data_IF_561717460863
#
_entry.id   IF_561717460863
#
_cell.length_a   1.000
_cell.length_b   1.000
_cell.length_c   1.000
_cell.angle_alpha   90.00
_cell.angle_beta   90.00
_cell.angle_gamma   90.00
#
_symmetry.space_group_name_H-M   'P 1'
#
loop_
_entity.id
_entity.type
_entity.pdbx_description
1 polymer ?
#
# COMPACT_ATOMS: atom_id res chain seq x y z
N UNK A 1 22.38 1.74 30.70
CA UNK A 1 23.81 1.45 30.05
C UNK A 1 22.58 0.77 28.83
N UNK A 2 23.73 1.56 27.37
CA UNK A 2 23.16 1.11 25.91
C UNK A 2 23.66 -0.52 26.04
N UNK A 3 23.67 -1.57 24.82
CA UNK A 3 24.35 -2.32 24.71
C UNK A 3 23.77 -2.96 23.24
N UNK A 4 24.90 -2.64 22.57
CA UNK A 4 24.68 -3.21 20.96
C UNK A 4 24.60 -4.68 20.92
N UNK A 5 23.20 -4.72 20.05
CA UNK A 5 22.78 -5.86 19.87
C UNK A 5 23.31 -6.67 19.12
N UNK A 6 23.22 -6.13 17.56
CA UNK A 6 23.28 -6.34 16.37
C UNK A 6 24.41 -5.21 15.54
N UNK A 7 25.47 -5.44 14.77
CA UNK A 7 26.26 -4.72 13.80
C UNK A 7 26.19 -5.31 12.85
N UNK A 8 26.16 -4.45 11.43
CA UNK A 8 26.68 -4.68 10.05
C UNK A 8 26.33 -3.85 9.30
N UNK A 9 26.47 -4.36 8.10
CA UNK A 9 26.06 -3.15 6.56
C UNK A 9 25.08 -3.16 5.71
N UNK A 10 24.36 -1.37 5.57
CA UNK A 10 23.68 -1.35 5.43
C UNK A 10 23.45 -0.32 4.27
N UNK A 11 23.02 0.53 3.10
CA UNK A 11 22.56 0.89 2.92
C UNK A 11 22.88 2.59 3.51
N UNK A 12 23.18 3.61 2.85
CA UNK A 12 22.81 5.16 3.56
C UNK A 12 21.60 5.00 2.72
N UNK A 13 20.64 5.87 3.99
CA UNK A 13 18.83 6.16 3.42
C UNK A 13 19.26 7.96 2.60
N UNK A 14 20.64 8.49 3.12
CA UNK A 14 20.58 9.54 2.26
C UNK A 14 21.68 9.67 0.73
N UNK A 15 22.49 8.89 0.77
CA UNK A 15 23.62 8.62 -0.19
C UNK A 15 23.89 7.15 -1.31
N UNK A 16 23.10 6.31 -0.50
CA UNK A 16 23.25 4.81 -1.29
C UNK A 16 24.40 4.69 -1.02
N UNK A 17 25.14 5.03 -0.09
CA UNK A 17 26.90 4.21 0.18
C UNK A 17 26.74 3.15 1.22
N UNK A 18 27.28 2.28 0.99
CA UNK A 18 27.87 1.45 2.02
C UNK A 18 27.97 1.99 3.22
N UNK A 19 27.49 1.39 4.36
CA UNK A 19 27.62 2.29 5.48
C UNK A 19 27.10 0.53 6.63
N UNK A 20 27.89 1.63 8.25
CA UNK A 20 28.05 0.71 9.13
C UNK A 20 26.17 1.05 10.22
N UNK A 21 25.95 -0.03 10.18
CA UNK A 21 24.21 -0.51 10.89
C UNK A 21 24.81 -0.63 11.99
N UNK A 22 24.21 -0.43 12.99
CA UNK A 22 23.80 -1.01 14.25
C UNK A 22 22.46 -1.20 15.39
N UNK A 23 22.02 -1.91 15.60
CA UNK A 23 20.81 -2.57 16.62
C UNK A 23 21.77 -1.81 18.30
N UNK A 24 20.91 -1.24 18.84
CA UNK A 24 21.61 -0.84 20.48
C UNK A 24 19.99 -0.75 21.14
N UNK A 25 19.99 -1.76 21.99
CA UNK A 25 19.00 -1.78 23.39
C UNK A 25 19.16 -0.12 24.02
N UNK A 26 18.28 0.61 24.11
CA UNK A 26 19.00 1.55 24.88
C UNK A 26 17.43 1.98 26.44
N UNK A 27 16.60 0.81 26.13
CA UNK A 27 16.18 0.87 27.69
C UNK A 27 15.13 -0.91 27.70
N UNK A 28 14.31 -0.77 28.93
CA UNK A 28 13.22 -1.89 29.02
C UNK A 28 13.06 -2.00 27.69
N UNK A 29 12.79 -3.19 27.02
CA UNK A 29 12.23 -3.41 25.85
C UNK A 29 12.23 -2.13 24.98
N UNK A 30 13.31 -1.64 24.08
CA UNK A 30 13.38 -0.47 23.36
C UNK A 30 15.03 -0.65 22.84
N UNK A 31 15.20 -0.84 21.03
CA UNK A 31 15.89 -0.64 20.38
C UNK A 31 16.38 -0.14 19.55
N UNK A 32 17.38 0.74 19.15
CA UNK A 32 17.50 1.95 17.67
C UNK A 32 18.17 1.18 17.41
N UNK A 33 18.00 1.76 15.67
CA UNK A 33 18.52 1.30 14.84
C UNK A 33 19.19 2.58 14.04
N UNK A 34 20.43 2.34 14.23
CA UNK A 34 21.81 3.60 14.11
C UNK A 34 22.29 3.46 12.58
N UNK A 35 22.56 4.25 11.45
CA UNK A 35 23.17 4.21 10.84
C UNK A 35 24.28 5.31 10.36
N UNK A 36 25.31 4.90 9.98
CA UNK A 36 26.68 6.01 10.33
C UNK A 36 27.24 5.92 9.07
N UNK A 37 27.23 6.76 8.38
CA UNK A 37 28.14 6.51 6.96
C UNK A 37 28.97 7.76 7.11
N UNK A 38 30.21 6.88 6.68
CA UNK A 38 31.43 7.70 6.52
C UNK A 38 31.41 8.22 5.43
N UNK A 39 30.69 8.22 4.16
CA UNK A 39 30.93 9.24 2.75
C UNK A 39 30.00 10.47 2.96
N UNK A 40 28.97 10.58 3.56
CA UNK A 40 28.62 11.52 3.53
C UNK A 40 28.31 12.50 4.64
N UNK A 41 28.60 11.45 5.95
CA UNK A 41 28.35 12.17 7.12
C UNK A 41 27.04 11.75 7.54
N UNK A 42 26.36 11.19 7.29
CA UNK A 42 25.00 11.28 7.62
C UNK A 42 24.88 10.38 8.71
N UNK A 43 24.38 10.74 10.08
CA UNK A 43 23.81 9.48 11.02
C UNK A 43 22.43 10.05 11.20
N UNK A 44 21.90 8.48 11.03
CA UNK A 44 20.45 8.26 10.84
C UNK A 44 19.94 7.25 12.18
N UNK A 45 19.16 7.78 12.87
CA UNK A 45 18.68 7.10 13.88
C UNK A 45 17.28 6.99 14.08
N UNK A 46 16.57 5.37 14.06
CA UNK A 46 15.41 5.35 14.49
C UNK A 46 14.78 4.35 15.95
N UNK A 47 14.49 4.81 16.52
CA UNK A 47 13.87 4.34 17.89
C UNK A 47 12.53 3.34 17.47
N UNK A 48 12.90 2.13 17.84
CA UNK A 48 11.40 0.82 17.94
C UNK A 48 11.44 0.98 19.59
N UNK A 49 10.13 1.52 20.02
CA UNK A 49 9.88 0.97 20.94
C UNK A 49 9.35 0.07 21.13
N UNK A 50 8.70 -0.77 22.50
CA UNK A 50 8.24 -1.95 22.22
C UNK A 50 6.76 -1.77 21.65
N UNK A 51 5.50 -2.27 20.57
CA UNK A 51 4.41 -2.13 20.57
C UNK A 51 3.68 -2.68 22.17
N UNK A 52 2.47 -1.99 22.81
CA UNK A 52 2.22 -2.37 24.12
C UNK A 52 2.05 -3.64 24.42
N UNK A 53 2.12 -4.68 25.20
CA UNK A 53 1.94 -5.97 24.78
C UNK A 53 0.31 -6.66 25.09
N UNK A 54 0.20 -6.82 23.38
CA UNK A 54 -1.00 -6.96 23.75
C UNK A 54 -1.29 -6.66 21.80
N UNK A 55 -0.44 -5.46 21.08
CA UNK A 55 -0.14 -5.53 19.76
C UNK A 55 0.07 -7.16 18.65
N UNK A 56 0.88 -8.08 19.24
CA UNK A 56 0.79 -9.44 18.86
C UNK A 56 -0.77 -9.90 18.67
N UNK A 57 -1.66 -9.90 20.13
CA UNK A 57 -2.87 -10.06 20.27
C UNK A 57 -3.80 -10.03 19.62
N UNK A 58 -3.45 -8.05 19.49
CA UNK A 58 -4.27 -7.60 18.72
C UNK A 58 -4.60 -7.97 17.14
N UNK A 59 -2.84 -8.09 16.66
CA UNK A 59 -2.63 -8.45 15.05
C UNK A 59 -3.76 -9.96 15.20
N UNK A 60 -3.57 -10.86 15.72
CA UNK A 60 -3.85 -12.14 16.02
C UNK A 60 -5.33 -11.95 16.01
N UNK A 61 -5.93 -11.20 16.65
CA UNK A 61 -7.24 -11.24 16.76
C UNK A 61 -8.03 -10.55 15.76
N UNK A 62 -7.42 -9.71 14.74
CA UNK A 62 -7.81 -9.13 13.43
C UNK A 62 -7.28 -10.42 12.54
N UNK A 63 -6.51 -10.73 12.56
CA UNK A 63 -6.03 -11.80 11.53
C UNK A 63 -7.25 -13.02 11.62
N UNK A 64 -7.77 -13.06 12.78
CA UNK A 64 -9.46 -13.85 13.08
C UNK A 64 -10.12 -13.73 12.66
N UNK A 65 -10.67 -12.20 12.13
CA UNK A 65 -11.90 -11.92 11.67
C UNK A 65 -11.79 -12.55 9.85
N UNK A 66 -13.13 -13.06 9.84
CA UNK A 66 -13.48 -13.28 8.44
C UNK A 66 -13.51 -12.53 7.70
N UNK A 67 -12.34 -12.50 6.49
CA UNK A 67 -12.70 -12.07 5.50
C UNK A 67 -13.85 -11.47 5.31
N UNK A 68 -15.15 -10.68 5.04
CA UNK A 68 -16.11 -10.78 4.49
C UNK A 68 -16.18 -10.04 2.86
N UNK A 69 -15.54 -10.65 1.96
CA UNK A 69 -15.08 -10.72 0.54
C UNK A 69 -17.12 -10.40 0.01
N UNK A 70 -17.12 -9.09 0.08
CA UNK A 70 -18.06 -8.09 -0.41
C UNK A 70 -18.30 -8.90 -2.08
N UNK A 71 -18.85 -9.94 -2.20
CA UNK A 71 -19.47 -10.23 -3.79
C UNK A 71 -19.30 -8.83 -4.11
N UNK A 72 -18.83 -8.80 -5.58
CA UNK A 72 -18.46 -7.71 -6.56
C UNK A 72 -19.52 -8.07 -7.05
N UNK A 73 -20.47 -7.16 -7.34
CA UNK A 73 -22.19 -6.94 -8.26
C UNK A 73 -21.38 -6.16 -9.78
N UNK A 74 -20.03 -6.62 -9.79
CA UNK A 74 -19.49 -6.07 -11.58
C UNK A 74 -20.19 -6.39 -12.22
N UNK A 75 -20.88 -7.85 -12.09
CA UNK A 75 -21.94 -8.79 -13.41
C UNK A 75 -23.31 -7.59 -13.51
N UNK A 76 -23.34 -7.28 -12.71
CA UNK A 76 -24.82 -6.71 -12.78
C UNK A 76 -24.31 -4.87 -13.65
N UNK A 77 -23.59 -4.07 -13.07
CA UNK A 77 -22.85 -2.82 -13.61
C UNK A 77 -22.62 -2.84 -15.27
N UNK A 78 -22.17 -4.50 -15.44
CA UNK A 78 -21.80 -4.58 -16.92
C UNK A 78 -23.22 -4.93 -18.04
N UNK A 79 -24.18 -5.55 -17.63
CA UNK A 79 -25.32 -5.81 -17.64
C UNK A 79 -26.55 -4.32 -17.87
N UNK A 80 -26.36 -3.57 -17.08
CA UNK A 80 -26.75 -2.09 -17.23
C UNK A 80 -26.36 -1.23 -17.94
N UNK A 81 -24.67 -1.17 -18.27
CA UNK A 81 -24.25 -0.73 -19.67
C UNK A 81 -24.46 -0.80 -20.99
N UNK A 82 -24.54 -2.07 -20.79
CA UNK A 82 -24.53 -2.94 -22.25
C UNK A 82 -26.13 -2.54 -22.75
N UNK A 83 -27.11 -2.72 -21.73
CA UNK A 83 -28.71 -2.31 -22.73
C UNK A 83 -28.35 -0.77 -22.59
N UNK A 84 -28.13 -0.27 -21.71
CA UNK A 84 -28.23 1.46 -22.13
C UNK A 84 -27.12 2.05 -23.81
N UNK A 85 -25.98 1.22 -23.98
CA UNK A 85 -25.60 1.97 -25.47
C UNK A 85 -26.86 1.01 -26.63
N UNK A 86 -27.09 -0.11 -26.23
CA UNK A 86 -28.10 -1.06 -27.13
C UNK A 86 -29.17 0.29 -27.69
N UNK A 87 -29.77 0.55 -26.53
CA UNK A 87 -30.85 1.94 -26.80
C UNK A 87 -30.19 2.75 -27.34
N UNK A 88 -29.31 3.71 -27.11
CA UNK A 88 -28.62 4.65 -28.14
C UNK A 88 -28.37 4.13 -29.61
N UNK A 89 -28.12 3.09 -29.49
CA UNK A 89 -27.43 2.84 -31.03
C UNK A 89 -29.18 2.50 -31.87
N UNK A 90 -29.96 1.91 -31.11
CA UNK A 90 -31.37 2.06 -31.92
C UNK A 90 -31.66 3.43 -32.28
N UNK A 91 -31.60 3.89 -31.21
CA UNK A 91 -31.89 5.56 -31.71
C UNK A 91 -31.44 6.15 -32.99
N UNK A 92 -30.04 6.26 -33.23
CA UNK A 92 -28.96 7.14 -33.68
C UNK A 92 -29.44 6.02 -34.93
N UNK A 93 -29.29 4.77 -35.22
CA UNK A 93 -29.80 3.96 -36.41
C UNK A 93 -31.13 4.53 -37.19
N UNK A 94 -32.27 4.88 -36.37
CA UNK A 94 -33.58 5.24 -36.55
C UNK A 94 -33.63 6.52 -37.21
N UNK A 95 -32.97 7.43 -36.30
CA UNK A 95 -32.84 8.83 -36.63
C UNK A 95 -31.70 9.16 -38.29
N UNK A 96 -30.96 8.40 -38.09
CA UNK A 96 -30.16 8.85 -39.73
C UNK A 96 -30.61 7.83 -40.50
N UNK A 97 -31.76 6.51 -40.75
CA UNK A 97 -33.22 5.70 -42.03
C UNK A 97 -33.99 7.13 -41.96
N UNK A 98 -34.29 8.01 -40.66
CA UNK A 98 -35.48 8.95 -41.36
C UNK A 98 -34.50 10.26 -41.97
N UNK A 99 -33.58 10.87 -41.49
CA UNK A 99 -32.60 11.87 -42.44
C UNK A 99 -32.77 11.26 -43.97
N UNK A 100 -32.52 9.91 -44.40
CA UNK A 100 -31.90 9.84 -45.63
C UNK A 100 -33.86 9.72 -46.58
N UNK A 101 -34.58 9.44 -45.78
CA UNK A 101 -35.97 9.20 -46.06
C UNK A 101 -36.52 11.01 -46.69
N UNK A 102 -36.01 11.56 -45.82
CA UNK A 102 -36.79 13.03 -46.15
C UNK A 102 -35.94 13.76 -47.45
N UNK A 103 -34.45 13.06 -47.75
CA UNK A 103 -33.65 13.73 -49.29
C UNK A 103 -34.21 13.49 -50.26
N UNK A 104 -35.33 12.53 -50.18
CA UNK A 104 -35.79 11.90 -51.63
C UNK A 104 -37.10 12.25 -51.81
#
# INVERSE_FOLDING_TARGET
>A
MSVVVERGLARCPRCVAVADYAFVESGPNSVRYEVHCARCGEDYCEVHAPMAPGFSAAVEALAAQPLIVAASDFGSRRRRFAAWTARLSRRTRKALRAIDFRRR
#
